data_IF_554347295024
#
_entry.id   IF_554347295024
#
_cell.length_a   1.000
_cell.length_b   1.000
_cell.length_c   1.000
_cell.angle_alpha   90.00
_cell.angle_beta   90.00
_cell.angle_gamma   90.00
#
_symmetry.space_group_name_H-M   'P 1'
#
loop_
_entity.id
_entity.type
_entity.pdbx_description
1 polymer ?
#
# COMPACT_ATOMS: atom_id res chain seq x y z
N UNK A 1 -1.12 -12.69 -0.09
CA UNK A 1 0.37 -12.70 -0.60
C UNK A 1 1.26 -13.59 0.76
N UNK A 2 0.78 -14.08 2.07
CA UNK A 2 1.45 -14.88 2.60
C UNK A 2 2.44 -14.14 3.23
N UNK A 3 2.59 -12.88 3.67
CA UNK A 3 3.83 -12.39 3.90
C UNK A 3 4.69 -12.78 5.41
N UNK A 4 3.98 -13.53 6.11
CA UNK A 4 4.40 -13.82 7.55
C UNK A 4 4.39 -15.41 7.53
N UNK A 5 6.19 -16.25 7.75
CA UNK A 5 6.40 -17.18 7.62
C UNK A 5 5.97 -17.84 9.04
N UNK A 6 5.89 -19.16 9.39
CA UNK A 6 4.82 -19.75 10.01
C UNK A 6 4.84 -19.64 11.72
N UNK A 7 3.60 -19.63 12.53
CA UNK A 7 2.48 -19.79 12.02
C UNK A 7 2.21 -18.51 11.60
N UNK A 8 1.61 -18.54 9.85
CA UNK A 8 1.28 -17.13 9.38
C UNK A 8 0.04 -16.29 10.32
N UNK A 9 0.20 -15.15 10.37
CA UNK A 9 -1.29 -14.44 10.37
C UNK A 9 -2.44 -14.86 10.12
N UNK A 10 -3.65 -15.24 10.55
CA UNK A 10 -4.66 -16.12 10.09
C UNK A 10 -5.81 -14.96 10.25
N UNK A 11 -6.49 -14.59 8.72
CA UNK A 11 -7.52 -14.07 8.81
C UNK A 11 -9.00 -14.58 9.69
N UNK A 12 -9.42 -14.14 10.32
CA UNK A 12 -10.55 -14.78 11.60
C UNK A 12 -11.75 -14.53 10.58
N UNK A 13 -12.14 -13.88 10.49
CA UNK A 13 -13.63 -13.27 9.76
C UNK A 13 -12.74 -11.91 8.15
N UNK A 14 -14.28 -12.04 7.75
CA UNK A 14 -13.76 -10.63 6.62
C UNK A 14 -14.28 -10.90 5.37
N UNK A 15 -14.51 -9.96 4.11
CA UNK A 15 -14.42 -10.60 2.56
C UNK A 15 -13.24 -9.77 2.20
N UNK A 16 -12.59 -10.09 1.13
CA UNK A 16 -11.84 -8.89 0.71
C UNK A 16 -12.21 -9.23 -1.00
N UNK A 17 -12.75 -8.52 -1.87
CA UNK A 17 -13.35 -8.07 -2.64
C UNK A 17 -12.49 -7.56 -3.86
N UNK A 18 -12.31 -8.05 -5.29
CA UNK A 18 -11.47 -7.58 -6.10
C UNK A 18 -12.45 -7.86 -7.28
N UNK A 19 -12.74 -6.53 -7.98
CA UNK A 19 -13.69 -7.17 -9.40
C UNK A 19 -14.83 -7.51 -9.04
N UNK A 20 -15.44 -7.87 -7.91
CA UNK A 20 -16.41 -8.66 -7.58
C UNK A 20 -16.46 -9.77 -6.68
N UNK A 21 -14.79 -10.30 -7.05
CA UNK A 21 -14.78 -11.44 -6.52
C UNK A 21 -14.24 -11.77 -5.15
N UNK A 22 -14.79 -12.70 -4.10
CA UNK A 22 -14.23 -12.56 -2.49
C UNK A 22 -12.86 -13.74 -3.03
N UNK A 23 -11.44 -12.44 -2.60
CA UNK A 23 -10.41 -13.23 -2.72
C UNK A 23 -10.16 -13.99 -2.00
N UNK A 24 -10.88 -14.32 -0.38
CA UNK A 24 -10.87 -15.00 0.32
C UNK A 24 -11.27 -16.34 0.05
N UNK A 25 -12.01 -16.87 -0.86
CA UNK A 25 -12.94 -17.75 -1.16
C UNK A 25 -11.72 -18.64 -2.12
N UNK A 26 -11.00 -17.78 -2.79
CA UNK A 26 -10.30 -18.45 -4.02
C UNK A 26 -8.94 -19.30 -3.61
N UNK A 27 -8.96 -20.80 -4.14
CA UNK A 27 -7.43 -21.36 -4.24
C UNK A 27 -6.19 -20.44 -4.77
N UNK A 28 -5.57 -21.31 -4.37
CA UNK A 28 -3.91 -21.03 -4.41
C UNK A 28 -3.64 -20.74 -5.81
N UNK A 29 -4.01 -21.54 -6.90
CA UNK A 29 -4.21 -21.77 -8.30
C UNK A 29 -4.77 -20.59 -8.70
N UNK A 30 -5.76 -20.28 -8.04
CA UNK A 30 -6.54 -19.20 -9.00
C UNK A 30 -5.69 -17.50 -8.63
N UNK A 31 -5.31 -17.64 -6.99
CA UNK A 31 -4.36 -16.67 -6.28
C UNK A 31 -3.07 -16.55 -7.51
N UNK A 32 -2.68 -17.25 -7.73
CA UNK A 32 -1.72 -17.41 -8.67
C UNK A 32 -1.69 -16.86 -10.03
N UNK A 33 -2.57 -16.68 -10.48
CA UNK A 33 -3.41 -15.51 -11.95
C UNK A 33 -3.85 -14.65 -11.58
N UNK A 34 -4.08 -14.26 -10.44
CA UNK A 34 -4.67 -12.81 -9.97
C UNK A 34 -2.87 -12.24 -9.25
N UNK A 35 -2.45 -12.47 -8.68
CA UNK A 35 -0.89 -12.23 -8.32
C UNK A 35 -0.03 -11.55 -9.40
N UNK A 36 1.00 -10.53 -9.42
CA UNK A 36 1.94 -10.37 -10.77
C UNK A 36 1.22 -9.69 -11.96
N UNK A 37 -0.14 -10.15 -12.33
CA UNK A 37 -0.95 -10.11 -13.41
C UNK A 37 -1.76 -9.00 -12.96
N UNK A 38 -2.91 -8.85 -12.09
CA UNK A 38 -3.74 -8.36 -11.89
C UNK A 38 -3.34 -7.43 -10.62
N UNK A 39 -2.81 -8.18 -9.79
CA UNK A 39 -2.34 -7.05 -8.39
C UNK A 39 -0.97 -7.25 -8.07
N UNK A 40 -0.53 -6.29 -8.42
CA UNK A 40 1.59 -6.52 -7.66
C UNK A 40 2.19 -5.57 -6.48
N UNK A 41 2.55 -5.83 -5.93
CA UNK A 41 3.28 -5.14 -4.36
C UNK A 41 4.85 -4.53 -4.81
N UNK A 42 5.01 -3.57 -4.43
CA UNK A 42 5.99 -3.14 -3.63
C UNK A 42 6.77 -3.18 -2.44
N UNK A 43 7.88 -3.90 -1.81
CA UNK A 43 8.19 -3.81 -0.54
C UNK A 43 8.48 -3.40 -0.08
N UNK A 44 8.77 -2.43 1.48
CA UNK A 44 9.09 -1.59 2.17
C UNK A 44 10.98 -1.44 2.09
N UNK A 45 11.48 -3.06 1.59
CA UNK A 45 12.75 -3.24 1.18
C UNK A 45 13.23 -3.28 0.29
N UNK A 46 13.96 -2.32 -0.66
CA UNK A 46 14.06 -3.55 -2.16
C UNK A 46 15.18 -4.23 -2.04
N UNK A 47 16.35 -4.20 -1.16
CA UNK A 47 17.28 -4.71 -0.71
C UNK A 47 17.14 -6.38 -0.85
N UNK A 48 16.10 -6.83 -0.43
CA UNK A 48 15.56 -8.26 0.44
C UNK A 48 15.05 -8.23 -1.04
N UNK A 49 13.87 -7.62 -1.61
CA UNK A 49 12.83 -7.85 -2.83
C UNK A 49 13.84 -8.46 -4.10
N UNK A 50 15.05 -8.16 -4.17
CA UNK A 50 15.96 -8.30 -5.58
C UNK A 50 16.98 -9.84 -5.33
N UNK A 51 16.88 -10.61 -5.93
CA UNK A 51 17.56 -11.96 -5.67
C UNK A 51 19.01 -11.39 -6.57
N UNK A 52 20.21 -11.50 -5.74
CA UNK A 52 21.39 -10.58 -6.07
C UNK A 52 22.54 -11.62 -7.34
N UNK A 53 21.98 -13.00 -7.33
CA UNK A 53 22.59 -13.97 -7.97
C UNK A 53 21.65 -14.01 -9.49
N UNK A 54 20.70 -13.08 -9.44
CA UNK A 54 19.89 -12.54 -11.16
C UNK A 54 20.16 -11.39 -11.73
N UNK A 55 20.41 -11.13 -12.91
CA UNK A 55 20.20 -10.05 -13.51
C UNK A 55 19.03 -9.21 -13.55
N UNK A 56 19.00 -7.63 -13.37
CA UNK A 56 18.09 -7.07 -13.44
C UNK A 56 17.25 -7.58 -14.66
N UNK A 57 17.25 -7.46 -15.51
CA UNK A 57 16.50 -7.83 -16.85
C UNK A 57 15.66 -9.03 -16.51
N UNK A 58 17.18 -10.35 -16.16
CA UNK A 58 15.89 -11.30 -15.23
C UNK A 58 15.12 -11.79 -14.86
N UNK A 59 15.37 -10.59 -13.95
CA UNK A 59 14.32 -10.80 -13.08
C UNK A 59 12.59 -10.06 -13.11
N UNK A 60 13.09 -9.11 -14.23
CA UNK A 60 11.84 -8.28 -14.57
C UNK A 60 11.42 -9.71 -15.84
N UNK A 61 12.19 -10.22 -16.91
CA UNK A 61 11.85 -11.51 -17.35
C UNK A 61 11.20 -12.38 -16.98
N UNK A 62 11.61 -12.97 -15.47
CA UNK A 62 11.21 -13.76 -15.19
C UNK A 62 9.53 -13.44 -14.83
N UNK A 63 9.11 -12.18 -14.29
CA UNK A 63 7.53 -11.90 -13.81
C UNK A 63 6.69 -11.88 -15.02
N UNK A 64 7.20 -11.67 -16.44
CA UNK A 64 7.10 -11.72 -17.26
C UNK A 64 6.45 -13.16 -18.03
N UNK A 65 7.03 -13.85 -17.63
CA UNK A 65 7.21 -15.36 -18.23
C UNK A 65 5.89 -15.69 -17.10
N UNK A 66 5.77 -15.62 -16.25
CA UNK A 66 5.03 -16.56 -14.95
C UNK A 66 3.89 -15.96 -15.17
N UNK A 67 3.60 -14.25 -15.15
CA UNK A 67 2.37 -13.70 -15.73
C UNK A 67 2.01 -13.08 -16.77
N UNK A 68 2.56 -13.11 -17.39
CA UNK A 68 2.31 -12.25 -18.63
C UNK A 68 1.62 -13.47 -19.73
N UNK A 69 0.97 -12.65 -20.52
CA UNK A 69 0.53 -13.69 -21.64
C UNK A 69 1.03 -13.90 -22.94
N UNK A 70 1.22 -14.60 -23.57
CA UNK A 70 2.52 -14.30 -25.08
C UNK A 70 1.21 -15.32 -25.55
N UNK A 71 1.41 -14.96 -27.69
CA UNK A 71 0.12 -15.26 -28.07
C UNK A 71 0.57 -16.42 -28.71
N UNK A 72 2.22 -16.41 -28.53
CA UNK A 72 2.71 -17.59 -29.34
C UNK A 72 2.60 -19.31 -28.19
N UNK A 73 1.61 -19.10 -27.29
CA UNK A 73 1.62 -20.05 -25.82
C UNK A 73 0.52 -20.72 -26.58
N UNK A 74 -0.49 -19.95 -27.40
CA UNK A 74 -1.96 -21.23 -27.88
C UNK A 74 -1.56 -22.05 -29.44
N UNK A 75 -0.18 -21.53 -29.72
CA UNK A 75 0.55 -22.73 -30.35
C UNK A 75 0.17 -24.20 -30.22
N UNK A 76 -0.63 -25.06 -30.39
CA UNK A 76 -0.69 -26.53 -30.00
C UNK A 76 0.89 -27.55 -30.72
N UNK A 77 1.87 -27.56 -30.18
CA UNK A 77 2.71 -28.38 -30.74
C UNK A 77 2.97 -29.46 -29.72
N UNK A 78 3.37 -30.56 -30.74
CA UNK A 78 2.67 -32.43 -30.45
C UNK A 78 4.13 -32.24 -29.39
N UNK A 79 4.11 -33.17 -28.56
CA UNK A 79 4.72 -33.79 -27.54
C UNK A 79 5.67 -33.82 -28.03
N UNK A 80 5.95 -34.81 -28.99
CA UNK A 80 7.24 -35.45 -29.53
C UNK A 80 8.15 -34.54 -30.20
N UNK A 81 7.55 -33.34 -30.48
CA UNK A 81 8.76 -32.42 -31.11
C UNK A 81 9.47 -31.50 -30.54
N UNK A 82 10.54 -31.64 -29.71
CA UNK A 82 11.11 -31.46 -28.92
C UNK A 82 11.72 -30.22 -29.49
N UNK A 83 12.53 -30.33 -30.63
CA UNK A 83 13.30 -28.98 -31.42
C UNK A 83 12.05 -28.07 -31.83
N UNK A 84 11.17 -27.63 -32.15
CA UNK A 84 10.04 -26.47 -32.18
C UNK A 84 9.60 -25.99 -30.77
N UNK A 85 9.48 -27.24 -29.75
CA UNK A 85 9.13 -26.58 -28.26
C UNK A 85 10.50 -26.17 -28.03
N UNK A 86 11.76 -26.35 -27.84
CA UNK A 86 12.85 -25.79 -27.78
C UNK A 86 12.70 -24.70 -28.08
N UNK A 87 12.50 -24.05 -29.34
CA UNK A 87 12.86 -22.87 -30.79
C UNK A 87 11.62 -21.84 -30.05
N UNK A 88 10.27 -22.99 -29.72
CA UNK A 88 9.62 -21.75 -29.23
C UNK A 88 9.59 -21.29 -27.45
N UNK A 89 9.91 -21.81 -26.66
CA UNK A 89 10.69 -21.24 -25.58
C UNK A 89 11.32 -20.52 -25.78
N UNK A 90 12.54 -20.24 -26.62
CA UNK A 90 13.82 -19.10 -26.82
C UNK A 90 13.16 -17.83 -27.18
N UNK A 91 12.05 -18.35 -28.08
CA UNK A 91 11.41 -16.71 -29.00
C UNK A 91 10.83 -16.26 -27.62
N UNK A 92 9.73 -16.58 -27.08
CA UNK A 92 9.01 -16.48 -25.62
C UNK A 92 9.77 -15.66 -24.76
N UNK A 93 11.13 -16.55 -24.49
CA UNK A 93 12.12 -15.80 -22.99
C UNK A 93 12.78 -14.50 -23.70
N UNK A 94 13.28 -14.62 -25.20
CA UNK A 94 13.66 -12.93 -26.04
C UNK A 94 12.42 -12.10 -26.04
N UNK A 95 11.58 -12.60 -26.15
CA UNK A 95 10.21 -11.34 -25.96
C UNK A 95 9.78 -11.24 -24.94
N UNK A 96 10.27 -11.75 -23.94
CA UNK A 96 10.52 -11.40 -22.17
C UNK A 96 11.27 -10.53 -22.05
N UNK A 97 12.58 -10.50 -22.48
CA UNK A 97 14.28 -9.74 -22.13
C UNK A 97 13.89 -8.36 -22.79
N UNK A 98 13.22 -8.49 -23.75
CA UNK A 98 12.78 -7.30 -25.01
C UNK A 98 12.04 -6.59 -23.94
N UNK A 99 10.54 -6.93 -23.54
CA UNK A 99 9.57 -6.38 -22.69
C UNK A 99 10.09 -5.68 -21.38
N UNK A 100 11.05 -6.49 -20.87
CA UNK A 100 11.93 -6.34 -20.03
C UNK A 100 12.54 -5.33 -19.98
N UNK A 101 14.02 -5.10 -20.84
CA UNK A 101 14.09 -3.43 -21.25
C UNK A 101 13.41 -2.62 -21.57
N UNK A 102 11.92 -2.81 -22.20
CA UNK A 102 11.48 -1.34 -22.68
C UNK A 102 10.98 -1.31 -20.71
N UNK A 103 10.37 -2.28 -20.31
CA UNK A 103 9.67 -1.62 -18.62
C UNK A 103 10.78 -0.74 -18.12
N UNK A 104 12.50 -0.97 -17.96
CA UNK A 104 12.92 -0.34 -18.02
C UNK A 104 13.58 1.24 -17.90
N UNK A 105 12.86 1.49 -19.25
CA UNK A 105 13.16 2.43 -19.99
C UNK A 105 11.59 3.34 -19.33
N UNK A 106 10.95 2.71 -19.21
CA UNK A 106 9.48 3.29 -18.81
C UNK A 106 9.61 3.84 -17.59
N UNK A 107 10.87 3.55 -16.54
CA UNK A 107 10.69 3.44 -15.24
C UNK A 107 11.88 4.76 -15.04
N UNK A 108 12.49 5.36 -16.19
CA UNK A 108 13.52 6.27 -16.50
C UNK A 108 14.92 5.91 -16.24
N UNK A 109 15.35 4.57 -16.03
CA UNK A 109 16.37 4.32 -16.29
C UNK A 109 17.69 4.32 -17.22
N UNK A 110 18.53 5.18 -16.76
CA UNK A 110 19.50 5.79 -18.06
C UNK A 110 20.45 3.97 -18.83
N UNK A 111 20.19 4.08 -19.64
CA UNK A 111 20.52 2.84 -20.46
C UNK A 111 20.18 1.91 -20.14
N UNK A 112 18.61 0.96 -20.57
CA UNK A 112 17.85 0.12 -20.33
C UNK A 112 18.75 -1.24 -20.53
N UNK A 113 19.34 -1.29 -21.74
CA UNK A 113 19.98 -2.07 -22.34
C UNK A 113 20.98 -2.85 -20.97
N UNK A 114 22.02 -1.35 -21.06
CA UNK A 114 22.74 -1.66 -20.10
C UNK A 114 22.59 -2.29 -18.53
N UNK A 115 21.85 -1.95 -17.94
CA UNK A 115 20.85 -1.99 -16.89
C UNK A 115 20.42 -3.42 -16.59
N UNK A 116 19.74 -3.89 -17.59
CA UNK A 116 19.15 -5.30 -17.48
C UNK A 116 20.10 -5.92 -17.61
N UNK A 117 21.19 -5.99 -17.66
CA UNK A 117 22.98 -7.05 -17.70
C UNK A 117 23.32 -7.21 -16.53
N UNK A 118 23.05 -5.93 -15.75
CA UNK A 118 23.58 -5.58 -14.30
C UNK A 118 23.36 -6.43 -13.24
N UNK A 119 23.89 -6.99 -12.21
CA UNK A 119 23.39 -7.45 -10.68
C UNK A 119 22.64 -6.12 -9.93
N UNK A 120 22.05 -6.62 -8.78
CA UNK A 120 21.97 -5.84 -8.05
C UNK A 120 22.53 -5.12 -7.76
N UNK A 121 23.69 -5.88 -6.71
CA UNK A 121 24.76 -5.39 -6.25
C UNK A 121 25.76 -4.19 -6.95
N UNK A 122 25.59 -4.21 -8.37
CA UNK A 122 25.99 -2.96 -9.34
C UNK A 122 25.19 -1.74 -9.30
N UNK A 123 23.42 -1.87 -9.09
CA UNK A 123 22.95 -0.67 -8.58
C UNK A 123 23.35 0.60 -7.48
N UNK A 124 22.57 1.32 -7.93
CA UNK A 124 22.27 2.55 -6.63
C UNK A 124 20.79 2.02 -5.87
N UNK A 125 20.92 2.47 -4.79
CA UNK A 125 19.47 2.46 -4.11
C UNK A 125 18.06 2.81 -5.06
N UNK A 126 18.51 3.55 -5.70
CA UNK A 126 17.30 4.89 -6.31
C UNK A 126 16.84 3.62 -7.78
N UNK A 127 18.28 3.46 -8.29
CA UNK A 127 17.94 2.48 -9.64
C UNK A 127 17.55 0.80 -9.07
N UNK A 128 17.89 -0.07 -7.76
CA UNK A 128 17.42 -1.04 -7.42
C UNK A 128 15.83 -0.49 -6.90
N UNK A 129 15.30 0.39 -6.40
CA UNK A 129 13.87 0.79 -6.40
C UNK A 129 13.23 0.92 -7.95
N UNK A 130 13.76 1.44 -8.69
CA UNK A 130 13.56 1.75 -10.12
C UNK A 130 13.10 0.20 -10.52
N UNK A 131 13.86 -0.45 -10.76
CA UNK A 131 14.20 -1.90 -11.27
C UNK A 131 12.67 -2.67 -10.46
N UNK A 132 12.99 -2.78 -9.00
CA UNK A 132 11.58 -3.51 -8.42
C UNK A 132 10.27 -2.65 -9.11
N UNK A 133 9.93 -1.26 -8.90
CA UNK A 133 8.79 -0.80 -9.57
C UNK A 133 8.53 -1.24 -10.95
N UNK A 134 9.68 -1.38 -12.37
CA UNK A 134 9.66 -1.94 -13.25
C UNK A 134 9.50 -3.53 -13.41
N UNK A 135 9.64 -3.99 -12.71
CA UNK A 135 9.20 -5.56 -12.40
C UNK A 135 7.51 -5.55 -11.88
N UNK A 136 7.08 -5.09 -11.11
CA UNK A 136 5.79 -4.72 -10.50
C UNK A 136 4.61 -4.38 -11.28
N UNK A 137 5.66 -3.43 -12.23
CA UNK A 137 4.40 -3.05 -13.34
C UNK A 137 4.91 -3.79 -15.44
N UNK A 138 5.49 -5.02 -14.62
CA UNK A 138 6.19 -5.50 -16.45
C UNK A 138 4.85 -6.25 -16.80
N UNK A 139 3.71 -6.45 -15.46
CA UNK A 139 2.43 -7.05 -16.45
C UNK A 139 1.38 -6.25 -16.70
N UNK A 140 1.08 -4.96 -16.14
CA UNK A 140 0.48 -4.15 -16.61
C UNK A 140 -0.79 -4.18 -15.37
N UNK A 141 -0.62 -4.61 -14.18
CA UNK A 141 -1.99 -4.30 -13.14
C UNK A 141 -2.42 -3.92 -13.08
N UNK A 142 -4.24 -4.29 -12.63
CA UNK A 142 -4.92 -3.09 -11.87
C UNK A 142 -4.44 -2.79 -10.80
N UNK A 143 -4.21 -3.02 -9.93
CA UNK A 143 -3.77 -3.01 -8.74
C UNK A 143 -1.84 -3.09 -8.35
N UNK A 144 -1.61 -1.92 -7.88
CA UNK A 144 -0.30 -2.08 -7.31
C UNK A 144 -0.27 -1.14 -5.81
N UNK A 145 -0.03 -2.29 -5.18
CA UNK A 145 0.26 -2.37 -3.21
C UNK A 145 1.66 -1.40 -2.92
N UNK A 146 1.55 -0.47 -2.65
CA UNK A 146 2.96 -0.08 -2.46
C UNK A 146 2.83 0.23 -0.92
N UNK A 147 4.00 -0.90 -0.29
CA UNK A 147 4.40 -0.84 1.20
C UNK A 147 5.52 -0.11 1.64
N UNK A 148 5.18 1.09 2.08
CA UNK A 148 6.54 1.86 2.31
C UNK A 148 7.58 2.28 1.56
N UNK A 149 7.10 2.73 0.01
CA UNK A 149 8.22 2.31 -1.11
C UNK A 149 9.43 3.20 -1.35
N UNK A 150 9.16 4.20 -0.49
CA UNK A 150 10.31 5.08 -0.28
C UNK A 150 11.17 4.97 0.87
N UNK A 151 11.12 3.95 1.82
CA UNK A 151 11.89 3.79 3.00
C UNK A 151 13.48 3.60 2.66
N UNK A 152 14.55 4.29 2.88
CA UNK A 152 15.66 4.24 3.28
C UNK A 152 16.34 4.75 1.88
N UNK A 153 15.83 5.54 1.51
CA UNK A 153 16.08 6.51 0.28
C UNK A 153 16.03 7.88 0.36
N UNK A 154 17.01 8.58 -0.06
CA UNK A 154 17.08 10.02 -0.05
C UNK A 154 16.07 11.32 -0.12
N UNK A 155 15.96 12.27 0.29
CA UNK A 155 14.55 13.23 0.27
C UNK A 155 14.73 13.37 -1.52
N UNK A 156 15.83 13.54 -2.14
CA UNK A 156 16.19 13.82 -3.48
C UNK A 156 15.17 12.85 -4.26
N UNK A 157 15.78 11.55 -4.03
CA UNK A 157 15.35 10.09 -4.88
C UNK A 157 13.97 9.69 -4.68
N UNK A 158 13.82 9.93 -3.34
CA UNK A 158 12.41 9.75 -2.79
C UNK A 158 11.30 10.86 -3.77
N UNK A 159 11.50 12.26 -3.85
CA UNK A 159 10.26 12.89 -4.20
C UNK A 159 10.52 12.62 -6.42
N UNK A 160 11.88 11.99 -6.43
CA UNK A 160 11.36 11.28 -8.17
C UNK A 160 11.11 9.89 -8.11
N UNK A 161 10.89 9.03 -7.72
CA UNK A 161 10.31 7.87 -7.35
C UNK A 161 8.71 8.40 -7.34
N UNK A 162 8.21 9.23 -6.22
CA UNK A 162 7.02 9.96 -6.13
C UNK A 162 6.17 9.98 -7.68
N UNK A 163 7.02 11.17 -7.62
CA UNK A 163 6.59 11.56 -9.60
C UNK A 163 6.33 10.28 -10.49
N UNK A 164 7.24 9.67 -10.39
CA UNK A 164 7.32 8.77 -11.32
C UNK A 164 6.21 7.73 -11.05
N UNK A 165 6.23 7.27 -10.08
CA UNK A 165 4.74 6.26 -9.75
C UNK A 165 3.04 7.37 -10.40
N UNK A 166 3.39 8.36 -9.61
CA UNK A 166 2.02 9.32 -10.54
C UNK A 166 1.71 9.25 -11.61
N UNK A 167 3.01 10.02 -12.14
CA UNK A 167 3.14 10.03 -13.96
C UNK A 167 2.60 8.29 -14.47
N UNK A 168 3.68 6.99 -13.75
CA UNK A 168 2.73 5.75 -14.38
C UNK A 168 1.25 5.51 -13.82
N UNK A 169 0.79 5.76 -13.12
CA UNK A 169 -0.49 6.05 -12.51
C UNK A 169 -1.62 6.33 -13.60
N UNK A 170 -1.17 7.85 -14.00
CA UNK A 170 -2.28 8.62 -14.66
C UNK A 170 -1.36 7.52 -16.51
N UNK A 171 -0.63 6.90 -16.67
CA UNK A 171 -0.31 6.57 -18.31
C UNK A 171 -0.49 5.13 -18.35
N UNK A 172 -0.67 4.30 -17.25
CA UNK A 172 -0.69 2.77 -17.14
C UNK A 172 -2.62 2.24 -16.58
N UNK A 173 -3.28 3.76 -16.06
CA UNK A 173 -4.22 2.99 -15.42
C UNK A 173 -4.30 2.21 -14.44
N UNK A 174 -3.47 1.97 -13.62
CA UNK A 174 -3.58 0.54 -12.52
C UNK A 174 -3.81 2.18 -11.44
N UNK A 175 -4.43 1.25 -10.22
CA UNK A 175 -4.53 1.58 -9.07
C UNK A 175 -3.77 1.46 -8.08
N UNK A 176 -3.57 2.93 -7.10
CA UNK A 176 -2.12 2.40 -6.15
C UNK A 176 -3.10 2.84 -5.02
N UNK A 177 -2.64 1.50 -4.09
CA UNK A 177 -2.86 1.54 -2.98
C UNK A 177 -1.16 1.56 -2.03
N UNK A 178 -1.25 2.85 -1.51
CA UNK A 178 0.01 3.38 -0.79
C UNK A 178 -0.70 3.20 0.81
N UNK A 179 1.11 2.44 1.16
CA UNK A 179 0.70 2.61 2.52
C UNK A 179 2.27 3.30 3.07
N UNK A 180 1.99 4.40 4.40
CA UNK A 180 3.36 4.75 4.65
C UNK A 180 2.75 5.65 5.80
N UNK A 181 3.95 6.26 6.48
CA UNK A 181 3.83 6.79 8.26
C UNK A 181 4.05 8.04 7.39
N UNK A 182 4.49 8.68 6.26
CA UNK A 182 4.58 9.66 5.82
C UNK A 182 3.27 10.36 5.14
N UNK A 183 2.93 11.73 5.99
CA UNK A 183 1.43 12.44 5.90
C UNK A 183 2.05 13.34 4.62
N UNK A 184 3.45 14.12 4.74
CA UNK A 184 3.97 14.37 3.30
C UNK A 184 3.25 13.59 1.76
N UNK A 185 3.98 12.48 2.01
CA UNK A 185 4.00 11.52 0.49
C UNK A 185 2.20 11.72 0.67
N UNK A 186 1.73 11.45 1.54
CA UNK A 186 -0.02 10.81 1.51
C UNK A 186 -0.76 12.18 1.31
N UNK A 187 -0.42 13.40 1.13
CA UNK A 187 -0.51 14.76 0.62
C UNK A 187 -0.50 14.82 -0.78
N UNK A 188 0.66 14.43 -1.04
CA UNK A 188 1.13 14.27 -2.87
C UNK A 188 0.67 13.83 -3.89
N UNK A 189 0.23 12.43 -3.04
CA UNK A 189 0.11 10.79 -3.69
C UNK A 189 -1.74 10.63 -3.80
N UNK A 190 -2.10 10.78 -2.20
CA UNK A 190 -3.38 10.11 -2.17
C UNK A 190 -4.88 10.86 -2.47
N UNK A 191 -5.65 9.92 -3.59
CA UNK A 191 -6.89 11.20 -3.30
C UNK A 191 -7.91 10.73 -2.30
N UNK A 192 -7.32 9.43 -1.16
CA UNK A 192 -8.27 8.79 0.02
C UNK A 192 -7.48 8.38 0.74
N UNK A 193 -7.92 8.53 1.88
CA UNK A 193 -7.20 8.36 3.13
C UNK A 193 -7.52 7.67 4.13
N UNK A 194 -6.91 6.35 4.31
CA UNK A 194 -7.46 5.22 5.52
C UNK A 194 -6.03 5.78 6.90
N UNK A 195 -6.52 5.94 8.03
CA UNK A 195 -5.81 6.15 8.92
C UNK A 195 -6.09 5.55 9.88
N UNK A 196 -4.86 4.12 10.30
CA UNK A 196 -5.03 3.06 11.19
C UNK A 196 -4.48 3.48 12.49
N UNK A 197 -4.78 2.45 13.59
CA UNK A 197 -4.70 2.68 15.09
C UNK A 197 -4.52 1.49 15.71
N UNK A 198 -3.37 0.85 15.81
CA UNK A 198 -3.62 -0.49 16.79
C UNK A 198 -4.02 -1.60 16.07
N UNK A 199 -4.36 -1.48 14.71
CA UNK A 199 -4.98 -2.71 14.35
C UNK A 199 -6.30 -2.38 13.88
N UNK A 200 -6.89 -1.20 13.88
CA UNK A 200 -8.23 -0.32 13.49
C UNK A 200 -8.21 0.65 12.44
N UNK A 201 -9.11 0.67 11.81
CA UNK A 201 -9.09 1.86 10.69
C UNK A 201 -10.05 2.63 11.64
N UNK A 202 -9.55 3.94 11.95
CA UNK A 202 -10.49 4.86 13.00
C UNK A 202 -10.74 5.86 12.45
N UNK A 203 -10.61 6.36 10.95
CA UNK A 203 -10.91 7.68 10.13
C UNK A 203 -10.84 6.88 8.80
N UNK A 204 -11.62 7.30 7.92
CA UNK A 204 -11.46 6.94 5.83
C UNK A 204 -12.29 8.34 5.64
N UNK A 205 -10.92 9.03 4.59
CA UNK A 205 -11.59 10.29 3.92
C UNK A 205 -11.03 10.72 2.73
N UNK A 206 -11.76 11.80 2.16
CA UNK A 206 -10.60 12.65 1.29
C UNK A 206 -9.77 13.02 1.52
N UNK A 207 -8.16 13.33 0.65
CA UNK A 207 -6.83 13.94 1.47
C UNK A 207 -7.27 14.82 1.78
N UNK A 208 -8.34 15.92 1.24
CA UNK A 208 -8.53 17.72 1.57
C UNK A 208 -9.05 17.27 3.00
N UNK A 209 -10.38 16.34 3.14
CA UNK A 209 -10.98 16.21 4.79
C UNK A 209 -10.33 16.18 6.01
N UNK A 210 -8.98 14.63 5.53
CA UNK A 210 -8.35 14.15 6.63
C UNK A 210 -7.41 15.05 6.90
N UNK A 211 -6.71 16.29 6.41
CA UNK A 211 -5.52 17.05 6.76
C UNK A 211 -6.28 18.53 7.18
N UNK A 212 -7.53 19.11 6.69
CA UNK A 212 -7.93 20.27 7.24
C UNK A 212 -8.84 19.96 8.25
N UNK A 213 -10.07 19.04 8.53
CA UNK A 213 -10.74 18.98 9.25
C UNK A 213 -11.06 17.36 9.67
N UNK A 214 -10.14 16.75 10.08
CA UNK A 214 -9.85 15.18 10.62
C UNK A 214 -11.67 15.55 11.84
N UNK A 215 -11.86 14.18 12.54
CA UNK A 215 -13.00 13.79 13.42
C UNK A 215 -12.49 13.20 14.06
N UNK A 216 -11.56 12.32 13.92
CA UNK A 216 -10.94 11.27 15.15
C UNK A 216 -9.99 11.99 16.08
N UNK A 217 -9.45 11.55 17.12
CA UNK A 217 -9.01 12.34 17.77
C UNK A 217 -7.28 12.27 17.87
N UNK A 218 -7.55 10.95 17.39
CA UNK A 218 -5.92 10.87 17.02
C UNK A 218 -5.40 11.38 15.79
N UNK A 219 -6.28 11.19 14.57
CA UNK A 219 -5.75 11.82 13.24
C UNK A 219 -5.61 13.03 13.57
N UNK A 220 -6.90 14.31 14.84
CA UNK A 220 -6.18 15.44 14.55
C UNK A 220 -5.39 15.70 15.76
N UNK A 221 -5.06 14.43 16.26
CA UNK A 221 -3.37 14.51 17.11
C UNK A 221 -2.36 14.44 16.14
N UNK A 222 -2.61 13.55 15.08
CA UNK A 222 -1.50 13.13 13.93
C UNK A 222 -1.12 15.23 13.24
N UNK A 223 -2.60 15.52 12.84
CA UNK A 223 -2.10 16.80 12.12
C UNK A 223 -1.57 17.82 12.73
N UNK A 224 -2.07 17.83 14.14
CA UNK A 224 -1.46 18.71 15.22
C UNK A 224 -0.22 18.39 15.20
N UNK A 225 0.69 17.36 15.07
CA UNK A 225 1.98 17.17 15.23
C UNK A 225 2.97 17.33 14.25
N UNK A 226 2.33 17.59 13.10
CA UNK A 226 2.88 18.38 11.86
C UNK A 226 3.05 19.43 11.97
N UNK A 227 5.12 19.88 12.25
CA UNK A 227 5.35 20.80 11.69
C UNK A 227 4.87 21.76 11.14
N UNK A 228 4.17 22.95 10.96
CA UNK A 228 3.99 24.38 10.27
C UNK A 228 5.24 25.07 10.03
N UNK A 229 5.77 25.18 8.87
CA UNK A 229 6.07 26.32 8.61
C UNK A 229 6.12 27.95 9.14
N UNK A 230 5.16 28.17 8.84
CA UNK A 230 4.71 29.77 9.67
C UNK A 230 4.65 29.61 11.33
N UNK A 231 5.00 28.30 11.89
CA UNK A 231 5.09 28.09 13.96
C UNK A 231 6.70 28.34 13.79
N UNK A 232 7.18 29.67 13.61
CA UNK A 232 8.39 30.14 14.24
C UNK A 232 8.38 30.01 16.02
N UNK A 233 8.89 28.58 16.73
CA UNK A 233 9.12 28.59 18.35
C UNK A 233 7.64 27.85 19.25
N UNK A 234 7.23 27.75 18.42
CA UNK A 234 6.06 26.77 19.60
C UNK A 234 6.65 25.38 19.62
N UNK A 235 5.85 25.11 21.19
CA UNK A 235 6.27 23.62 20.87
C UNK A 235 5.20 23.05 20.30
N UNK A 236 5.90 21.43 19.39
CA UNK A 236 4.39 20.42 18.99
C UNK A 236 3.67 20.02 19.68
N UNK A 237 2.57 20.15 19.53
CA UNK A 237 1.60 18.76 20.26
C UNK A 237 1.84 18.04 20.11
N UNK A 238 2.26 17.04 21.33
CA UNK A 238 2.11 15.65 21.54
C UNK A 238 0.63 14.68 21.52
N UNK A 239 0.93 13.66 20.75
CA UNK A 239 0.20 12.89 21.26
C UNK A 239 0.64 11.48 22.72
N UNK A 240 -0.31 12.15 23.94
CA UNK A 240 0.42 11.56 25.20
C UNK A 240 0.46 9.90 24.94
N UNK A 241 1.62 9.33 26.08
CA UNK A 241 1.74 8.06 26.21
C UNK A 241 2.03 7.35 25.20
N UNK A 242 2.18 5.87 25.19
CA UNK A 242 3.15 5.31 24.24
C UNK A 242 1.44 4.32 23.35
N UNK A 243 1.66 4.04 22.17
CA UNK A 243 1.29 2.84 21.17
C UNK A 243 1.03 1.59 22.81
N UNK A 244 -0.23 0.90 22.26
CA UNK A 244 -0.62 0.29 23.17
C UNK A 244 0.10 -1.26 22.76
N UNK A 245 0.13 -2.32 23.68
CA UNK A 245 0.36 -4.02 23.32
C UNK A 245 -0.47 -4.45 22.40
N UNK A 246 -0.18 -4.64 21.65
CA UNK A 246 -1.15 -5.49 20.61
C UNK A 246 -1.39 -7.24 20.75
N UNK A 247 -1.00 -7.94 21.63
CA UNK A 247 -1.00 -8.84 22.15
C UNK A 247 -1.95 -8.92 23.46
N UNK A 248 -2.21 -8.01 24.59
CA UNK A 248 -3.16 -7.22 25.25
C UNK A 248 -3.77 -6.25 24.72
N UNK A 249 -4.45 -5.82 23.86
CA UNK A 249 -5.02 -4.78 23.42
C UNK A 249 -5.99 -4.06 24.30
N UNK A 250 -6.12 -2.81 24.90
CA UNK A 250 -6.95 -2.00 25.59
C UNK A 250 -8.82 -2.84 25.23
N UNK A 251 -9.59 -2.93 26.40
CA UNK A 251 -10.69 -2.86 25.97
C UNK A 251 -11.75 -1.84 24.79
N UNK A 252 -12.82 -2.20 24.19
CA UNK A 252 -13.48 -1.01 23.88
C UNK A 252 -12.70 -0.52 22.36
N UNK A 253 -12.71 1.49 22.63
CA UNK A 253 -11.85 2.18 21.62
C UNK A 253 -10.36 1.74 21.81
N UNK A 254 -9.74 1.17 20.79
CA UNK A 254 -7.93 0.75 21.30
C UNK A 254 -7.11 2.26 21.55
N UNK A 255 -7.87 3.50 21.19
CA UNK A 255 -7.17 4.91 21.39
C UNK A 255 -7.32 5.12 22.45
N UNK A 256 -8.48 5.15 23.42
CA UNK A 256 -8.95 5.61 24.81
C UNK A 256 -8.33 5.89 25.64
N UNK A 257 -7.22 5.07 25.85
CA UNK A 257 -5.82 5.42 26.88
C UNK A 257 -5.34 6.66 26.68
N UNK A 258 -5.28 6.94 25.57
CA UNK A 258 -4.40 8.01 25.04
C UNK A 258 -5.37 9.56 24.53
N UNK A 259 -6.47 9.04 24.70
CA UNK A 259 -8.06 10.15 24.22
C UNK A 259 -7.98 10.94 25.04
N UNK A 260 -7.85 12.38 24.71
CA UNK A 260 -8.04 13.46 25.69
C UNK A 260 -9.90 13.63 25.88
N UNK A 261 -10.65 12.65 24.97
CA UNK A 261 -11.81 12.90 25.59
C UNK A 261 -13.16 11.54 25.16
N UNK A 262 -12.05 10.51 26.02
CA UNK A 262 -12.43 9.15 26.26
C UNK A 262 -13.52 9.55 27.10
N UNK A 263 -14.69 8.69 27.33
CA UNK A 263 -15.87 8.16 28.42
C UNK A 263 -15.47 7.16 28.92
N UNK A 264 -16.54 6.28 29.53
CA UNK A 264 -16.99 5.00 30.08
C UNK A 264 -17.00 3.89 28.91
N UNK A 265 -18.23 4.59 27.76
CA UNK A 265 -18.73 3.41 26.60
C UNK A 265 -17.15 3.65 25.45
N UNK A 266 -16.49 3.99 25.78
CA UNK A 266 -15.00 4.09 24.88
C UNK A 266 -13.94 2.80 25.12
N UNK A 267 -14.50 2.53 26.61
CA UNK A 267 -13.73 1.83 27.61
C UNK A 267 -14.09 0.58 27.15
N UNK A 268 -15.29 0.02 27.16
CA UNK A 268 -16.59 -0.58 27.32
C UNK A 268 -17.09 -1.07 25.87
N UNK A 269 -16.80 -0.37 24.68
CA UNK A 269 -17.38 -0.30 23.63
C UNK A 269 -16.54 -0.10 22.55
N UNK A 270 -16.62 -1.05 21.48
CA UNK A 270 -15.67 -1.33 20.10
C UNK A 270 -16.01 0.21 19.37
N UNK A 271 -15.86 0.98 18.95
CA UNK A 271 -16.72 2.20 17.83
C UNK A 271 -16.84 1.35 16.65
N UNK A 272 -17.69 1.49 15.97
CA UNK A 272 -17.86 0.83 14.70
C UNK A 272 -17.65 2.12 13.53
N UNK A 273 -17.19 1.73 12.96
CA UNK A 273 -16.97 2.38 11.40
C UNK A 273 -17.89 3.04 11.17
N UNK A 274 -18.57 4.44 11.27
CA UNK A 274 -19.73 5.16 10.45
C UNK A 274 -19.56 5.68 9.28
N UNK A 275 -20.16 6.14 8.85
CA UNK A 275 -20.35 7.40 7.71
C UNK A 275 -20.90 8.25 8.21
N UNK A 276 -20.08 9.53 8.50
CA UNK A 276 -20.62 11.10 9.03
C UNK A 276 -20.59 11.92 8.19
N UNK A 277 -20.32 11.80 6.98
CA UNK A 277 -20.22 12.47 5.62
C UNK A 277 -20.17 12.22 4.87
N UNK A 278 -20.73 12.02 3.33
CA UNK A 278 -20.38 11.88 2.50
C UNK A 278 -19.21 11.36 1.81
N UNK A 279 -18.68 10.07 1.98
CA UNK A 279 -17.31 9.54 1.46
C UNK A 279 -15.95 9.96 2.73
N UNK A 280 -16.70 9.96 3.53
CA UNK A 280 -16.02 10.14 5.43
C UNK A 280 -16.65 9.06 6.20
N UNK A 281 -15.27 8.11 6.96
CA UNK A 281 -15.66 7.20 7.88
C UNK A 281 -14.96 7.86 8.76
N UNK A 282 -15.53 7.27 9.99
CA UNK A 282 -15.03 7.52 11.48
C UNK A 282 -15.38 6.38 12.93
N UNK A 283 -14.17 5.80 13.22
CA UNK A 283 -14.97 4.68 14.07
C UNK A 283 -14.54 5.49 15.46
N UNK A 284 -15.45 6.37 16.29
CA UNK A 284 -15.47 7.51 17.08
C UNK A 284 -16.70 7.34 17.88
N UNK A 285 -16.62 7.09 19.36
CA UNK A 285 -18.10 7.13 20.07
C UNK A 285 -18.82 9.07 19.93
N UNK A 286 -17.50 9.83 19.92
CA UNK A 286 -17.76 11.35 20.81
C UNK A 286 -17.31 12.54 19.03
N UNK A 287 -16.98 11.57 18.07
CA UNK A 287 -16.90 12.22 16.88
C UNK A 287 -17.53 14.05 16.95
N UNK A 288 -19.13 13.76 16.87
CA UNK A 288 -19.91 15.11 16.82
C UNK A 288 -19.12 16.43 18.02
N UNK A 289 -18.81 15.51 19.40
CA UNK A 289 -18.25 16.40 20.47
C UNK A 289 -16.82 16.96 20.17
N UNK A 290 -15.99 16.22 19.61
CA UNK A 290 -14.93 16.35 19.17
C UNK A 290 -14.86 17.24 17.78
N UNK A 291 -15.64 17.85 17.07
CA UNK A 291 -15.81 18.47 15.88
C UNK A 291 -16.30 19.49 16.61
N UNK A 292 -17.18 19.39 17.50
CA UNK A 292 -17.22 21.55 18.16
C UNK A 292 -16.41 21.34 19.48
N UNK A 293 -15.60 20.84 19.87
CA UNK A 293 -14.84 21.28 20.82
C UNK A 293 -14.19 22.65 21.04
N UNK A 294 -13.80 23.04 19.89
CA UNK A 294 -13.58 24.14 19.59
C UNK A 294 -15.13 25.09 19.98
N UNK A 295 -15.87 24.75 19.53
CA UNK A 295 -17.24 26.08 20.44
C UNK A 295 -17.84 25.33 21.33
N UNK A 296 -18.01 25.45 22.61
CA UNK A 296 -18.76 25.07 23.83
C UNK A 296 -18.68 23.65 24.15
N UNK A 297 -18.38 23.70 25.45
CA UNK A 297 -18.90 22.75 26.43
C UNK A 297 -20.40 22.64 26.96
N UNK A 298 -21.03 21.30 26.24
CA UNK A 298 -22.28 20.68 26.82
C UNK A 298 -22.73 19.99 25.92
N UNK A 299 -23.05 18.83 26.66
CA UNK A 299 -24.07 17.74 26.81
C UNK A 299 -24.30 17.08 25.11
N UNK A 300 -24.33 15.71 24.64
CA UNK A 300 -25.13 15.03 24.64
C UNK A 300 -24.65 13.16 24.67
N UNK A 301 -24.65 12.84 25.19
CA UNK A 301 -24.06 11.44 24.75
C UNK A 301 -24.99 10.49 24.54
N UNK A 302 -25.01 10.47 23.39
CA UNK A 302 -26.84 9.26 22.39
C UNK A 302 -25.38 7.96 23.11
N UNK A 303 -26.28 6.70 23.65
CA UNK A 303 -25.84 5.75 24.31
C UNK A 303 -25.95 4.76 22.98
N UNK A 304 -25.05 4.75 22.42
CA UNK A 304 -25.18 3.59 21.53
C UNK A 304 -24.46 2.10 21.48
N UNK A 305 -25.15 2.15 23.12
CA UNK A 305 -24.39 0.14 23.72
C UNK A 305 -25.85 -0.62 23.17
N UNK A 306 -26.85 -0.45 23.00
CA UNK A 306 -27.79 -1.13 22.50
C UNK A 306 -28.50 -1.01 21.09
N UNK A 307 -28.10 -2.64 20.57
CA UNK A 307 -28.56 -3.08 19.25
C UNK A 307 -28.07 -4.36 19.48
N UNK A 308 -29.45 -5.13 19.66
CA UNK A 308 -29.93 -6.62 19.29
C UNK A 308 -29.43 -6.70 18.12
#
# INVERSE_FOLDING_TARGET
MKLIPQPPGKILKGTILFKGEDLLKKTEKDMQKIRGKDISMIFQEPMTALNPVYTAGQQIAEVILRHGTFPETNQKTPSYNIWKKRKLKKTIQKKAFEKAINTLDLVKISDPKKVAKQYPHELSGGMRQRVMIAMMLACNPDLLIADEPTTALDVTVQAQILDLMKELQQRVGTAIWLITHNLGIIAEMCNRVGVMYAGYIVEIGTTEKIFDNPDHPYTRGLMKAIPKVADERKRLDIIPGSVPNLIEPPTGCRFHPRCRYHTNVCIECEPPLREVEKDHQVACHHYETVKYSVASREEDGRDYCKRD
#
